data_IF_227153539265
#
_entry.id   IF_227153539265
#
_cell.length_a   1.000
_cell.length_b   1.000
_cell.length_c   1.000
_cell.angle_alpha   90.00
_cell.angle_beta   90.00
_cell.angle_gamma   90.00
#
_symmetry.space_group_name_H-M   'P 1'
#
loop_
_entity.id
_entity.type
_entity.pdbx_description
1 polymer ?
#
# COMPACT_ATOMS: atom_id res chain seq x y z
N UNK A 1 -16.30 43.29 21.06
CA UNK A 1 -16.35 43.29 19.69
C UNK A 1 -14.68 42.56 19.86
N UNK A 2 -13.81 42.54 20.26
CA UNK A 2 -12.60 41.67 20.51
C UNK A 2 -13.04 40.16 20.30
N UNK A 3 -13.41 39.68 21.80
CA UNK A 3 -13.77 38.23 21.46
C UNK A 3 -14.50 37.06 20.45
N UNK A 4 -15.18 38.23 19.64
CA UNK A 4 -16.15 37.72 18.42
C UNK A 4 -14.49 37.61 17.58
N UNK A 5 -14.03 38.42 17.14
CA UNK A 5 -12.72 38.47 16.24
C UNK A 5 -11.71 37.71 16.37
N UNK A 6 -11.66 37.37 17.88
CA UNK A 6 -10.60 36.08 17.94
C UNK A 6 -10.61 34.46 18.29
N UNK A 7 -12.11 34.54 18.03
CA UNK A 7 -12.75 32.93 17.73
C UNK A 7 -12.94 33.11 16.66
N UNK A 8 -13.27 33.91 15.50
CA UNK A 8 -13.83 33.62 14.08
C UNK A 8 -12.10 33.57 13.47
N UNK A 9 -10.97 33.84 14.25
CA UNK A 9 -9.49 33.87 13.99
C UNK A 9 -9.01 32.13 14.27
N UNK A 10 -9.37 32.07 15.63
CA UNK A 10 -8.96 30.81 15.99
C UNK A 10 -9.59 29.93 15.08
N UNK A 11 -10.74 30.28 14.67
CA UNK A 11 -11.61 28.71 13.95
C UNK A 11 -11.15 28.52 12.33
N UNK A 12 -10.04 30.12 12.13
CA UNK A 12 -10.03 30.24 11.03
C UNK A 12 -8.37 29.50 10.59
N UNK A 13 -7.55 29.37 11.30
CA UNK A 13 -6.19 29.01 11.86
C UNK A 13 -6.26 27.38 12.01
N UNK A 14 -7.64 26.60 12.68
CA UNK A 14 -7.53 25.29 12.94
C UNK A 14 -8.21 25.06 11.59
N UNK A 15 -8.86 25.48 10.87
CA UNK A 15 -9.20 24.75 9.56
C UNK A 15 -8.45 24.69 8.45
N UNK A 16 -7.43 26.14 8.41
CA UNK A 16 -6.14 26.01 8.00
C UNK A 16 -5.01 24.54 7.80
N UNK A 17 -4.63 24.65 9.50
CA UNK A 17 -3.97 23.04 9.55
C UNK A 17 -4.31 22.25 8.94
N UNK A 18 -5.97 21.87 8.82
CA UNK A 18 -6.58 20.31 8.61
C UNK A 18 -6.04 20.51 6.92
N UNK A 19 -5.57 21.83 5.97
CA UNK A 19 -5.22 21.64 4.59
C UNK A 19 -3.74 20.69 4.12
N UNK A 20 -2.86 21.20 6.05
CA UNK A 20 -1.52 20.48 5.76
C UNK A 20 -1.62 19.02 5.61
N UNK A 21 -1.95 18.00 5.40
CA UNK A 21 -1.91 17.23 4.85
C UNK A 21 -1.23 16.05 4.08
N UNK A 22 0.37 16.13 3.84
CA UNK A 22 1.02 15.93 3.15
C UNK A 22 0.87 14.54 2.85
N UNK A 23 0.50 13.54 1.75
CA UNK A 23 0.85 12.79 1.49
C UNK A 23 2.12 11.76 1.72
N UNK A 24 2.37 10.42 2.46
CA UNK A 24 3.97 9.79 2.89
C UNK A 24 3.82 9.02 1.05
N UNK A 25 5.56 9.23 0.52
CA UNK A 25 5.37 9.09 -1.00
C UNK A 25 5.57 7.09 -0.56
N UNK A 26 5.22 6.85 -1.49
CA UNK A 26 5.14 5.25 -1.51
C UNK A 26 6.62 5.24 -2.30
N UNK A 27 7.60 4.24 -1.89
CA UNK A 27 9.16 4.06 -2.41
C UNK A 27 8.83 2.95 -3.40
N UNK A 28 10.13 3.35 -4.43
CA UNK A 28 10.08 2.22 -5.24
C UNK A 28 10.30 1.30 -4.88
N UNK A 29 9.74 -0.26 -5.20
CA UNK A 29 10.11 -1.12 -5.02
C UNK A 29 11.52 -1.58 -5.07
N UNK A 30 12.15 -2.31 -4.15
CA UNK A 30 14.01 -2.45 -4.55
C UNK A 30 13.79 -3.53 -5.53
N UNK A 31 15.09 -3.45 -5.80
CA UNK A 31 15.87 -4.16 -6.88
C UNK A 31 16.28 -5.74 -6.60
N UNK A 32 14.96 -6.95 -6.66
CA UNK A 32 15.09 -8.39 -6.57
C UNK A 32 15.69 -9.24 -7.24
N UNK A 33 16.98 -9.72 -6.96
CA UNK A 33 17.70 -10.97 -8.17
C UNK A 33 16.75 -12.38 -7.91
N UNK A 34 15.57 -12.02 -8.72
CA UNK A 34 14.77 -13.24 -9.20
C UNK A 34 14.30 -13.18 -10.50
N UNK A 35 14.02 -14.50 -10.70
CA UNK A 35 13.08 -14.15 -12.07
C UNK A 35 12.36 -13.78 -12.43
N UNK A 36 11.29 -13.89 -11.46
CA UNK A 36 9.69 -13.17 -11.30
C UNK A 36 9.52 -13.57 -9.69
N UNK A 37 8.68 -11.92 -9.24
CA UNK A 37 8.36 -12.32 -7.99
C UNK A 37 6.35 -11.33 -8.00
N UNK A 38 6.06 -11.79 -6.84
CA UNK A 38 4.91 -11.02 -6.63
C UNK A 38 4.37 -10.69 -5.25
N UNK A 39 4.27 -9.58 -5.00
CA UNK A 39 3.87 -8.95 -3.18
C UNK A 39 2.96 -8.44 -3.54
N UNK A 40 1.83 -8.96 -2.77
CA UNK A 40 0.42 -8.78 -2.44
C UNK A 40 0.25 -8.21 -0.94
N UNK A 41 -0.96 -7.46 -0.52
CA UNK A 41 -1.36 -7.05 0.57
C UNK A 41 -2.61 -8.35 0.85
N UNK A 42 -2.70 -9.45 1.57
CA UNK A 42 -3.60 -10.16 2.13
C UNK A 42 -5.20 -9.84 2.04
N UNK A 43 -5.17 -8.59 3.13
CA UNK A 43 -6.56 -8.26 3.49
C UNK A 43 -6.82 -7.68 1.91
N UNK A 44 -6.22 -6.59 1.75
CA UNK A 44 -6.84 -5.70 0.62
C UNK A 44 -6.94 -6.76 -1.04
N UNK A 45 -6.16 -7.10 -1.06
CA UNK A 45 -5.63 -7.70 -2.60
C UNK A 45 -4.80 -7.28 -3.18
N UNK A 46 -3.92 -6.32 -2.92
CA UNK A 46 -3.65 -5.39 -3.72
C UNK A 46 -2.13 -5.37 -3.63
N UNK A 47 -1.62 -5.25 -4.86
CA UNK A 47 -0.35 -5.51 -5.74
C UNK A 47 0.47 -4.71 -4.71
N UNK A 48 1.80 -4.51 -4.38
CA UNK A 48 2.74 -3.86 -3.49
C UNK A 48 3.78 -3.91 -4.48
N UNK A 49 4.24 -4.53 -5.11
CA UNK A 49 5.40 -4.88 -6.33
C UNK A 49 5.30 -6.39 -7.10
N UNK A 50 6.02 -6.36 -8.59
CA UNK A 50 5.65 -7.29 -9.08
C UNK A 50 7.02 -7.32 -10.01
N UNK A 51 7.51 -8.33 -10.37
CA UNK A 51 8.46 -8.57 -11.67
C UNK A 51 7.93 -9.72 -12.42
N UNK A 52 7.82 -9.49 -13.74
CA UNK A 52 6.73 -10.56 -14.77
C UNK A 52 6.22 -11.53 -14.05
N UNK A 53 5.05 -10.97 -13.47
CA UNK A 53 4.40 -12.00 -12.66
C UNK A 53 3.60 -13.02 -13.50
N UNK A 54 2.76 -12.77 -14.71
CA UNK A 54 2.53 -14.12 -15.48
C UNK A 54 3.80 -15.01 -16.16
N UNK A 55 4.66 -14.64 -15.94
CA UNK A 55 5.91 -15.72 -16.36
C UNK A 55 5.60 -16.88 -15.86
N UNK A 56 5.65 -17.98 -17.08
CA UNK A 56 5.59 -19.48 -16.97
C UNK A 56 6.87 -19.91 -16.34
N UNK A 57 7.18 -20.21 -15.00
CA UNK A 57 8.31 -20.64 -14.29
C UNK A 57 7.86 -22.15 -13.78
N UNK A 58 8.98 -23.09 -13.51
CA UNK A 58 8.51 -24.09 -13.20
C UNK A 58 8.27 -23.87 -11.61
N UNK A 59 7.50 -24.38 -11.14
CA UNK A 59 6.83 -24.25 -9.64
C UNK A 59 7.55 -25.36 -8.80
N UNK A 60 8.41 -26.63 -8.97
CA UNK A 60 8.58 -27.58 -8.71
C UNK A 60 8.05 -28.24 -7.08
N UNK A 61 8.47 -27.94 -6.04
CA UNK A 61 7.75 -27.96 -4.71
C UNK A 61 6.34 -27.18 -4.09
N UNK A 62 6.64 -26.06 -5.19
CA UNK A 62 4.95 -25.02 -4.50
C UNK A 62 3.65 -25.52 -5.30
N UNK A 63 3.90 -26.61 -6.47
CA UNK A 63 2.75 -27.65 -6.58
C UNK A 63 1.95 -28.02 -5.57
N UNK A 64 2.69 -28.47 -4.50
CA UNK A 64 1.94 -28.80 -3.06
C UNK A 64 1.19 -28.24 -2.79
N UNK A 65 1.36 -27.10 -3.15
CA UNK A 65 0.58 -25.96 -2.28
C UNK A 65 -0.98 -26.24 -2.63
N UNK A 66 -1.01 -26.14 -3.93
CA UNK A 66 -2.22 -26.69 -4.56
C UNK A 66 -2.78 -27.85 -4.31
N UNK A 67 -2.42 -29.35 -4.19
CA UNK A 67 -2.57 -30.48 -3.49
C UNK A 67 -3.22 -29.88 -2.31
N UNK A 68 -2.33 -29.37 -1.58
CA UNK A 68 -3.02 -29.12 -0.05
C UNK A 68 -4.58 -28.86 -0.20
N UNK A 69 -4.84 -27.46 -1.50
CA UNK A 69 -5.88 -26.34 -1.08
C UNK A 69 -7.35 -27.84 -1.70
N UNK A 70 -6.80 -28.83 -2.25
CA UNK A 70 -8.03 -29.43 -2.85
C UNK A 70 -7.99 -30.50 -1.80
N UNK A 71 -7.20 -31.04 -0.87
CA UNK A 71 -7.53 -31.84 0.63
C UNK A 71 -8.20 -31.70 1.67
N UNK A 72 -7.81 -30.18 1.76
CA UNK A 72 -8.80 -29.59 2.66
C UNK A 72 -10.22 -29.15 2.20
#
# INVERSE_FOLDING_TARGET
MSRFFLVTNVLFLLFCSSLYAAAKPIPSPPSIDADSFYLVDFQSGRVLAEKDPDKRVEPASITKLMTAYLVD
#
